data_IF_403158228800
#
_entry.id   IF_403158228800
#
_cell.length_a   1.000
_cell.length_b   1.000
_cell.length_c   1.000
_cell.angle_alpha   90.00
_cell.angle_beta   90.00
_cell.angle_gamma   90.00
#
_symmetry.space_group_name_H-M   'P 1'
#
loop_
_entity.id
_entity.type
_entity.pdbx_description
1 polymer ?
#
# COMPACT_ATOMS: atom_id res chain seq x y z
N UNK A 1 -0.03 -3.51 -17.18
CA UNK A 1 1.16 -3.84 -16.18
C UNK A 1 1.33 -5.17 -15.73
N UNK A 2 2.07 -5.56 -15.31
CA UNK A 2 2.87 -7.26 -14.46
C UNK A 2 2.15 -6.76 -12.82
N UNK A 3 1.70 -7.63 -11.99
CA UNK A 3 2.52 -7.08 -11.06
C UNK A 3 3.65 -6.90 -10.07
N UNK A 4 3.82 -6.20 -9.30
CA UNK A 4 5.61 -6.08 -8.87
C UNK A 4 5.91 -7.17 -7.89
N UNK A 5 6.88 -7.88 -7.59
CA UNK A 5 6.75 -8.75 -7.19
C UNK A 5 8.47 -8.78 -6.23
N UNK A 6 8.28 -8.24 -5.19
CA UNK A 6 9.18 -7.99 -3.73
C UNK A 6 10.49 -9.30 -4.15
N UNK A 7 11.72 -8.95 -3.93
CA UNK A 7 12.70 -10.21 -4.13
C UNK A 7 12.85 -10.48 -2.30
N UNK A 8 12.51 -12.29 -2.59
CA UNK A 8 12.16 -12.75 -1.42
C UNK A 8 13.69 -12.84 -0.38
N UNK A 9 14.22 -12.40 0.86
CA UNK A 9 15.31 -12.59 1.80
C UNK A 9 14.85 -12.78 2.91
N UNK A 10 15.40 -14.09 3.34
CA UNK A 10 14.93 -15.31 4.50
C UNK A 10 15.57 -14.08 5.52
N UNK A 11 14.36 -13.92 6.38
CA UNK A 11 14.88 -13.73 8.15
C UNK A 11 14.12 -14.37 8.50
N UNK A 12 14.94 -15.19 9.54
CA UNK A 12 14.95 -16.02 10.79
C UNK A 12 14.31 -15.12 11.89
N UNK A 13 12.96 -15.29 12.55
CA UNK A 13 12.32 -14.95 13.33
C UNK A 13 11.70 -16.20 14.08
N UNK A 14 12.55 -15.69 16.02
CA UNK A 14 12.03 -16.67 16.61
C UNK A 14 10.93 -15.94 17.84
N UNK A 15 10.08 -16.54 18.59
CA UNK A 15 9.20 -16.20 19.35
C UNK A 15 9.16 -16.87 20.37
N UNK A 16 8.83 -17.14 21.44
CA UNK A 16 8.17 -18.41 22.46
C UNK A 16 8.34 -19.80 22.01
N UNK A 17 9.52 -19.82 21.58
CA UNK A 17 10.26 -21.25 21.39
C UNK A 17 10.16 -21.87 19.78
N UNK A 18 9.51 -21.17 19.26
CA UNK A 18 8.57 -21.47 17.63
C UNK A 18 9.60 -20.28 16.72
N UNK A 19 10.23 -20.78 15.76
CA UNK A 19 10.58 -20.46 14.59
C UNK A 19 10.57 -20.59 13.41
N UNK A 20 10.11 -18.76 12.72
CA UNK A 20 9.42 -18.57 11.07
C UNK A 20 10.80 -18.22 10.18
N UNK A 21 10.37 -18.15 9.31
CA UNK A 21 11.32 -17.41 8.21
C UNK A 21 10.03 -16.82 7.45
N UNK A 22 10.33 -15.36 7.73
CA UNK A 22 10.14 -14.19 6.83
C UNK A 22 10.48 -13.69 5.60
N UNK A 23 10.13 -13.73 4.59
CA UNK A 23 11.02 -13.44 3.48
C UNK A 23 10.99 -12.48 2.81
N UNK A 24 10.01 -11.43 3.89
CA UNK A 24 9.62 -10.31 3.37
C UNK A 24 9.84 -8.90 4.10
N UNK A 25 10.75 -9.63 5.23
CA UNK A 25 10.72 -8.52 6.64
C UNK A 25 11.77 -7.37 6.39
N UNK A 26 12.61 -7.45 5.48
CA UNK A 26 13.15 -6.48 4.57
C UNK A 26 12.15 -5.54 4.41
N UNK A 27 11.03 -5.54 4.09
CA UNK A 27 9.76 -4.28 3.29
C UNK A 27 9.50 -3.19 4.63
N UNK A 28 9.83 -3.59 6.03
CA UNK A 28 9.20 -3.02 7.20
C UNK A 28 10.34 -1.82 7.26
N UNK A 29 11.84 -1.98 6.56
CA UNK A 29 11.90 -0.53 6.65
C UNK A 29 12.42 0.88 6.03
N UNK A 30 11.00 1.70 6.46
CA UNK A 30 10.88 2.51 6.10
C UNK A 30 11.87 2.96 5.03
N UNK A 31 12.63 3.85 5.39
CA UNK A 31 13.95 4.74 4.84
C UNK A 31 14.51 3.88 3.68
N UNK A 32 14.81 2.58 3.55
CA UNK A 32 15.10 1.90 2.67
C UNK A 32 14.32 2.18 0.97
N UNK A 33 15.76 2.38 0.04
CA UNK A 33 15.40 3.14 -1.42
C UNK A 33 14.55 1.77 -2.21
N UNK A 34 14.99 0.70 -2.23
CA UNK A 34 14.32 -0.53 -2.36
C UNK A 34 12.86 -0.79 -2.17
N UNK A 35 12.85 -0.56 -0.49
CA UNK A 35 11.21 -0.61 -0.37
C UNK A 35 10.22 0.44 -0.73
N UNK A 36 11.27 1.48 -0.76
CA UNK A 36 9.94 2.88 -2.01
C UNK A 36 9.98 2.64 -3.18
N UNK A 37 11.02 2.26 -3.88
CA UNK A 37 10.95 1.42 -5.23
C UNK A 37 9.73 1.03 -5.48
N UNK A 38 9.04 -0.57 -4.88
CA UNK A 38 8.74 -1.87 -4.79
C UNK A 38 7.27 -1.18 -4.17
N UNK A 39 7.44 0.35 -3.15
CA UNK A 39 5.79 0.58 -3.11
C UNK A 39 5.53 1.76 -4.35
N UNK A 40 6.35 2.41 -4.94
CA UNK A 40 6.02 3.16 -5.76
C UNK A 40 5.30 2.05 -6.90
N UNK A 41 5.98 1.09 -7.22
CA UNK A 41 5.44 -0.20 -8.45
C UNK A 41 4.39 -0.37 -8.25
N UNK A 42 4.08 -1.02 -6.89
CA UNK A 42 2.72 -0.91 -6.17
C UNK A 42 1.48 -0.24 -6.65
N UNK A 43 2.02 1.16 -6.36
CA UNK A 43 0.92 2.14 -6.48
C UNK A 43 0.98 2.57 -8.07
N UNK A 44 1.75 2.23 -9.18
CA UNK A 44 1.64 2.21 -10.33
C UNK A 44 0.58 1.64 -10.96
N UNK A 45 0.76 -0.10 -10.36
CA UNK A 45 0.00 -0.67 -11.04
C UNK A 45 -1.48 -0.48 -10.52
N UNK A 46 -1.39 -0.29 -9.17
CA UNK A 46 -2.74 0.38 -8.66
C UNK A 46 -3.71 1.31 -9.24
N UNK A 47 -2.67 2.28 -9.41
CA UNK A 47 -3.42 3.40 -10.59
C UNK A 47 -3.72 2.98 -11.33
N UNK A 48 -3.02 2.32 -12.53
CA UNK A 48 -3.45 1.89 -13.89
C UNK A 48 -4.92 0.86 -13.67
N UNK A 49 -5.01 -0.08 -12.70
CA UNK A 49 -6.01 -0.65 -12.55
C UNK A 49 -7.12 -0.12 -11.91
N UNK A 50 -7.04 1.18 -11.19
CA UNK A 50 -8.19 1.61 -11.08
C UNK A 50 -8.93 2.67 -11.72
N UNK A 51 -8.02 3.06 -13.01
CA UNK A 51 -8.05 3.73 -14.02
C UNK A 51 -9.62 3.86 -14.45
N UNK A 52 -10.10 3.03 -14.55
CA UNK A 52 -11.46 2.72 -15.03
C UNK A 52 -12.37 3.27 -14.48
N UNK A 53 -12.26 3.27 -12.66
CA UNK A 53 -13.18 3.68 -11.87
C UNK A 53 -12.80 4.68 -11.44
N UNK A 54 -12.13 6.10 -11.79
CA UNK A 54 -11.74 7.02 -11.77
C UNK A 54 -12.91 7.94 -11.55
N UNK A 55 -13.99 7.70 -12.95
CA UNK A 55 -15.49 8.75 -12.49
C UNK A 55 -16.35 8.47 -11.45
N UNK A 56 -16.23 6.86 -11.33
CA UNK A 56 -16.65 6.67 -10.09
C UNK A 56 -16.66 7.22 -8.21
N UNK A 57 -15.34 6.91 -8.31
CA UNK A 57 -14.56 7.39 -7.36
C UNK A 57 -14.71 9.14 -7.00
N UNK A 58 -14.60 9.98 -8.37
CA UNK A 58 -14.73 11.33 -8.14
C UNK A 58 -16.58 11.95 -7.38
N UNK A 59 -17.39 10.83 -8.15
CA UNK A 59 -18.56 10.92 -7.48
C UNK A 59 -18.64 10.60 -6.31
N UNK A 60 -18.11 9.67 -5.90
CA UNK A 60 -18.25 9.80 -4.79
C UNK A 60 -17.61 10.17 -3.38
N UNK A 61 -17.00 10.36 -3.87
CA UNK A 61 -16.13 12.20 -3.08
C UNK A 61 -16.86 12.91 -2.76
N UNK A 62 -17.20 13.31 -3.88
CA UNK A 62 -18.34 15.40 -4.24
C UNK A 62 -19.39 14.65 -2.99
N UNK A 63 -20.20 13.43 -2.91
CA UNK A 63 -21.07 12.99 -2.41
C UNK A 63 -20.71 13.40 -0.90
N UNK A 64 -19.63 12.24 -0.36
CA UNK A 64 -19.14 11.93 0.81
C UNK A 64 -18.84 13.51 1.51
N UNK A 65 -17.88 14.44 0.80
CA UNK A 65 -17.77 15.56 1.24
C UNK A 65 -18.81 16.65 1.06
N UNK A 66 -19.59 16.77 0.23
CA UNK A 66 -21.15 17.58 0.15
C UNK A 66 -21.61 17.32 1.42
N UNK A 67 -21.60 16.02 1.85
CA UNK A 67 -22.51 15.94 3.25
C UNK A 67 -21.90 16.68 4.75
N UNK A 68 -20.54 16.94 4.42
CA UNK A 68 -20.21 17.16 5.56
C UNK A 68 -20.32 18.88 5.86
N UNK A 69 -20.67 19.24 7.28
CA UNK A 69 -20.98 20.40 7.47
C UNK A 69 -19.61 21.35 7.33
N UNK A 70 -19.25 22.61 7.17
CA UNK A 70 -18.22 23.37 7.02
C UNK A 70 -17.90 23.89 7.95
N UNK A 71 -18.48 23.72 9.34
CA UNK A 71 -18.37 24.52 10.80
C UNK A 71 -18.49 22.95 12.30
N UNK A 72 -18.35 21.92 11.48
CA UNK A 72 -17.67 20.87 12.43
C UNK A 72 -16.39 20.36 11.71
N UNK A 73 -15.52 21.27 12.19
CA UNK A 73 -13.83 20.64 12.47
C UNK A 73 -13.86 19.72 13.61
N UNK A 74 -13.43 18.72 14.15
CA UNK A 74 -12.64 18.03 14.97
C UNK A 74 -10.99 18.71 15.60
#
# INVERSE_FOLDING_TARGET
>A
MDQPRPAQRPHRMERNGDVRIDEYYWLNDRENPEVIDYLNAENAFREEGMAASKPLIDLLYAEMTGRLDPNEAS
#
